data_IF_100027922112
#
_entry.id   IF_100027922112
#
_cell.length_a   1.000
_cell.length_b   1.000
_cell.length_c   1.000
_cell.angle_alpha   90.00
_cell.angle_beta   90.00
_cell.angle_gamma   90.00
#
_symmetry.space_group_name_H-M   'P 1'
#
loop_
_entity.id
_entity.type
_entity.pdbx_description
1 polymer ?
#
# COMPACT_ATOMS: atom_id res chain seq x y z
N UNK A 1 35.29 1.86 23.31
CA UNK A 1 35.22 2.62 21.74
C UNK A 1 35.42 0.85 21.07
N UNK A 2 34.55 -0.29 20.70
CA UNK A 2 34.70 -1.66 20.21
C UNK A 2 35.15 -1.34 18.61
N UNK A 3 36.32 -2.26 18.43
CA UNK A 3 36.43 -2.44 16.75
C UNK A 3 35.25 -3.04 16.42
N UNK A 4 34.98 -2.21 15.02
CA UNK A 4 34.38 -2.71 13.76
C UNK A 4 34.27 -4.34 13.81
N UNK A 5 33.35 -5.08 14.06
CA UNK A 5 32.96 -6.15 13.96
C UNK A 5 32.47 -6.16 12.65
N UNK A 6 33.18 -6.27 11.14
CA UNK A 6 32.58 -6.61 10.19
C UNK A 6 31.15 -7.24 9.84
N UNK A 7 30.00 -6.70 9.57
CA UNK A 7 28.90 -7.66 9.74
C UNK A 7 29.05 -8.74 8.19
N UNK A 8 29.58 -9.84 8.14
CA UNK A 8 29.52 -10.61 7.63
C UNK A 8 28.33 -10.68 6.54
N UNK A 9 27.30 -10.46 7.45
CA UNK A 9 25.86 -10.81 6.75
C UNK A 9 25.64 -9.36 5.75
N UNK A 10 25.80 -8.22 6.00
CA UNK A 10 26.14 -7.05 5.26
C UNK A 10 26.86 -7.62 4.35
N UNK A 11 28.09 -7.77 4.06
CA UNK A 11 29.02 -8.10 3.11
C UNK A 11 28.25 -9.32 1.98
N UNK A 12 27.69 -10.68 2.50
CA UNK A 12 27.19 -11.41 1.85
C UNK A 12 25.70 -10.70 1.15
N UNK A 13 25.38 -10.07 1.29
CA UNK A 13 23.87 -8.99 0.72
C UNK A 13 24.68 -7.97 0.04
N UNK A 14 25.43 -7.77 -0.01
CA UNK A 14 26.30 -6.78 -0.88
C UNK A 14 26.93 -7.49 -2.01
N UNK A 15 27.93 -8.57 -1.77
CA UNK A 15 28.37 -9.37 -2.31
C UNK A 15 26.86 -9.71 -3.86
N UNK A 16 25.58 -10.10 -3.63
CA UNK A 16 25.03 -10.97 -3.98
C UNK A 16 24.48 -9.59 -5.15
N UNK A 17 24.39 -8.40 -4.69
CA UNK A 17 23.99 -6.83 -5.33
C UNK A 17 24.89 -6.30 -6.28
N UNK A 18 26.14 -6.55 -5.72
CA UNK A 18 27.57 -6.68 -6.55
C UNK A 18 27.47 -7.04 -7.86
N UNK A 19 27.02 -8.30 -8.02
CA UNK A 19 27.11 -9.37 -9.31
C UNK A 19 26.22 -8.82 -10.06
N UNK A 20 25.11 -7.62 -9.75
CA UNK A 20 23.79 -7.52 -10.58
C UNK A 20 24.61 -6.38 -11.30
N UNK A 21 24.56 -6.77 -12.96
CA UNK A 21 25.00 -5.98 -13.84
C UNK A 21 24.70 -4.77 -13.90
N UNK A 22 23.43 -4.35 -13.67
CA UNK A 22 22.71 -2.79 -13.69
C UNK A 22 22.12 -2.16 -12.32
N UNK A 23 23.19 -2.80 -11.33
CA UNK A 23 23.17 -2.06 -9.62
C UNK A 23 24.65 -1.64 -9.38
N UNK A 24 24.91 -0.32 -9.32
CA UNK A 24 26.02 0.30 -9.51
C UNK A 24 26.10 0.66 -7.94
N UNK A 25 26.86 0.38 -6.84
CA UNK A 25 27.16 0.83 -5.25
C UNK A 25 27.96 2.09 -5.40
N UNK A 26 26.76 2.65 -4.53
CA UNK A 26 27.08 4.22 -4.69
C UNK A 26 27.27 4.73 -3.09
N UNK A 27 28.25 5.30 -2.15
CA UNK A 27 28.54 5.72 -1.13
C UNK A 27 27.34 5.76 -0.20
N UNK A 28 26.41 5.74 0.59
CA UNK A 28 25.98 6.78 1.43
C UNK A 28 26.58 7.84 1.77
N UNK A 29 25.69 8.72 2.00
CA UNK A 29 26.31 10.19 2.60
C UNK A 29 26.80 10.14 3.70
N UNK A 30 28.28 10.76 3.27
CA UNK A 30 29.14 10.78 4.85
C UNK A 30 28.58 11.69 5.90
N UNK A 31 28.05 12.60 5.58
CA UNK A 31 27.06 13.80 6.34
C UNK A 31 25.90 13.38 7.65
N UNK A 32 25.41 12.47 7.17
CA UNK A 32 24.22 12.04 7.93
C UNK A 32 24.56 10.80 8.83
N UNK A 33 25.00 10.88 10.12
CA UNK A 33 25.83 10.13 11.19
C UNK A 33 24.58 8.73 11.04
N UNK A 34 23.44 8.66 10.95
CA UNK A 34 22.27 7.79 10.74
C UNK A 34 22.57 7.14 9.91
N UNK A 35 22.92 7.06 8.69
CA UNK A 35 23.14 6.11 7.43
C UNK A 35 24.17 6.01 7.42
N UNK A 36 25.22 5.64 8.47
CA UNK A 36 26.62 5.22 8.00
C UNK A 36 27.03 3.91 7.91
N UNK A 37 25.77 3.22 7.82
CA UNK A 37 25.86 1.41 7.93
C UNK A 37 24.94 0.67 7.19
N UNK A 38 24.34 1.78 5.77
CA UNK A 38 23.53 1.27 4.51
C UNK A 38 24.18 0.99 2.77
N UNK A 39 24.12 -0.15 2.49
CA UNK A 39 24.07 0.18 0.68
C UNK A 39 23.33 0.71 0.34
N UNK A 40 23.96 1.05 -0.81
CA UNK A 40 22.90 2.17 -1.69
C UNK A 40 23.28 1.94 -3.02
N UNK A 41 22.42 1.57 -3.93
CA UNK A 41 22.69 1.23 -4.94
C UNK A 41 21.72 2.05 -6.43
N UNK A 42 22.64 2.49 -7.16
CA UNK A 42 22.16 3.39 -8.25
C UNK A 42 21.74 2.74 -9.97
N UNK A 43 20.78 2.67 -10.73
CA UNK A 43 20.58 1.56 -11.87
C UNK A 43 21.76 2.35 -12.88
N UNK A 44 22.88 1.04 -13.36
CA UNK A 44 23.87 1.53 -14.08
C UNK A 44 23.51 2.30 -15.84
N UNK A 45 22.54 2.07 -16.22
CA UNK A 45 21.75 2.80 -17.57
C UNK A 45 20.93 3.84 -17.01
N UNK A 46 20.73 4.25 -15.77
CA UNK A 46 19.78 5.42 -15.76
C UNK A 46 20.86 6.81 -15.53
N UNK A 47 20.10 7.91 -15.41
CA UNK A 47 21.44 9.00 -15.12
C UNK A 47 22.12 9.25 -13.76
N UNK A 48 23.56 9.25 -13.75
CA UNK A 48 24.10 9.01 -12.33
C UNK A 48 23.61 9.60 -11.31
N UNK A 49 23.43 8.70 -9.91
CA UNK A 49 23.11 9.08 -9.22
C UNK A 49 21.29 9.08 -8.77
N UNK A 50 20.66 7.76 -9.72
CA UNK A 50 19.47 7.79 -9.75
C UNK A 50 19.49 6.73 -9.06
N UNK A 51 18.67 7.00 -7.51
CA UNK A 51 18.60 5.53 -6.50
C UNK A 51 17.49 4.50 -6.97
N UNK A 52 18.14 3.60 -6.50
CA UNK A 52 17.42 2.43 -7.27
C UNK A 52 16.72 1.32 -5.57
N UNK A 53 17.46 1.13 -5.01
CA UNK A 53 17.42 0.25 -3.96
C UNK A 53 18.77 0.68 -2.66
N UNK A 54 18.27 0.65 -1.39
CA UNK A 54 18.71 0.46 -0.29
C UNK A 54 19.01 -0.46 0.80
N UNK A 55 19.70 -0.83 1.26
CA UNK A 55 19.72 -2.19 2.49
C UNK A 55 20.32 -1.04 3.52
N UNK A 56 19.78 -1.84 4.75
CA UNK A 56 20.52 -0.78 5.78
C UNK A 56 20.50 -1.76 6.95
N UNK A 57 21.24 -2.06 7.54
CA UNK A 57 21.50 -2.57 9.05
C UNK A 57 20.12 -2.26 10.04
N UNK A 58 19.73 -2.55 10.99
CA UNK A 58 18.58 -2.52 11.89
C UNK A 58 18.70 -1.39 12.58
N UNK A 59 18.36 -0.03 12.25
CA UNK A 59 18.42 1.16 13.18
C UNK A 59 16.98 1.52 13.54
N UNK A 60 15.59 0.90 13.13
CA UNK A 60 14.59 1.83 13.19
C UNK A 60 13.56 0.89 13.87
N UNK A 61 13.31 -0.44 13.16
CA UNK A 61 12.57 -1.04 13.87
C UNK A 61 12.97 -2.30 14.41
N UNK A 62 13.09 -2.32 15.58
CA UNK A 62 13.37 -3.02 16.68
C UNK A 62 12.74 -5.15 16.19
N UNK A 63 13.72 -5.84 16.06
CA UNK A 63 13.29 -7.25 15.13
C UNK A 63 13.45 -7.56 13.98
N UNK A 64 13.87 -6.84 13.15
CA UNK A 64 14.26 -6.59 11.81
C UNK A 64 15.84 -7.05 12.14
N UNK A 65 16.58 -7.36 10.76
CA UNK A 65 18.48 -7.89 10.82
C UNK A 65 18.56 -6.69 9.96
N UNK A 66 18.00 -6.57 8.77
CA UNK A 66 17.94 -5.66 7.70
C UNK A 66 16.51 -4.90 7.35
N UNK A 67 16.67 -3.86 6.56
CA UNK A 67 15.66 -2.93 6.20
C UNK A 67 15.80 -2.72 4.26
N UNK A 68 14.70 -2.83 3.88
CA UNK A 68 15.32 -2.56 2.36
C UNK A 68 13.98 -1.31 1.54
N UNK A 69 14.67 -0.67 0.99
CA UNK A 69 14.02 0.57 0.06
C UNK A 69 13.82 0.44 -1.11
N UNK A 70 13.20 -0.22 -2.22
CA UNK A 70 13.44 -0.29 -3.62
C UNK A 70 11.97 0.80 -4.36
N UNK A 71 12.96 1.27 -5.36
CA UNK A 71 11.67 2.05 -6.39
C UNK A 71 11.85 1.36 -7.48
N UNK A 72 10.48 0.67 -7.76
CA UNK A 72 9.96 -0.66 -9.02
C UNK A 72 10.47 0.07 -10.30
N UNK A 73 9.96 1.07 -10.38
CA UNK A 73 10.26 1.75 -11.92
C UNK A 73 11.14 1.97 -11.87
N UNK A 74 12.80 2.11 -10.82
CA UNK A 74 14.01 2.80 -11.73
C UNK A 74 14.66 1.08 -11.60
N UNK A 75 13.75 -0.13 -10.96
CA UNK A 75 14.78 -1.13 -10.84
C UNK A 75 13.85 -2.20 -11.79
N UNK A 76 13.19 -1.48 -12.76
CA UNK A 76 13.06 -2.25 -13.97
C UNK A 76 13.85 -1.41 -15.07
N UNK A 77 14.32 -1.67 -16.64
CA UNK A 77 14.37 -0.78 -17.59
C UNK A 77 13.97 0.51 -17.80
N UNK A 78 14.41 1.61 -18.05
CA UNK A 78 13.66 2.77 -18.23
C UNK A 78 12.26 2.73 -19.49
N UNK A 79 12.33 1.55 -20.47
CA UNK A 79 11.63 1.15 -21.41
C UNK A 79 10.62 0.54 -21.01
N UNK A 80 10.75 -0.53 -19.75
CA UNK A 80 9.92 -1.62 -19.10
C UNK A 80 9.00 -1.13 -18.27
N UNK A 81 7.36 -1.62 -18.59
CA UNK A 81 6.45 -1.47 -17.30
C UNK A 81 7.20 -1.68 -15.89
N UNK A 82 6.56 -0.68 -15.18
CA UNK A 82 7.00 -1.03 -13.90
C UNK A 82 6.24 -2.02 -13.03
N UNK A 83 4.72 -1.60 -13.31
CA UNK A 83 3.93 -2.81 -12.77
C UNK A 83 4.11 -4.27 -12.33
N UNK A 84 4.50 -4.55 -13.74
CA UNK A 84 5.25 -6.25 -13.03
C UNK A 84 5.90 -6.25 -11.83
N UNK A 85 7.14 -5.38 -11.80
CA UNK A 85 8.32 -4.87 -10.88
C UNK A 85 7.52 -4.91 -9.50
N UNK A 86 6.36 -4.04 -9.48
CA UNK A 86 6.34 -3.36 -8.48
C UNK A 86 5.02 -4.07 -7.74
N UNK A 87 4.21 -5.41 -8.52
CA UNK A 87 3.65 -6.42 -8.07
C UNK A 87 3.91 -7.83 -7.80
N UNK A 88 5.45 -7.40 -7.97
CA UNK A 88 6.38 -9.02 -7.52
C UNK A 88 7.22 -8.67 -6.50
N UNK A 89 7.58 -7.47 -6.03
CA UNK A 89 8.37 -6.70 -4.91
C UNK A 89 7.13 -6.90 -3.94
N UNK A 90 5.75 -6.84 -4.24
CA UNK A 90 4.74 -6.50 -2.85
C UNK A 90 4.31 -8.20 -2.73
N UNK A 91 4.58 -8.93 -3.76
CA UNK A 91 4.33 -10.54 -3.90
C UNK A 91 5.55 -11.26 -2.98
N UNK A 92 6.90 -11.05 -3.25
CA UNK A 92 7.99 -11.16 -2.31
C UNK A 92 7.50 -10.49 -0.67
N UNK A 93 7.20 -9.36 -0.73
CA UNK A 93 6.47 -8.76 0.40
C UNK A 93 5.77 -9.29 1.37
N UNK A 94 4.86 -10.20 0.38
CA UNK A 94 4.01 -10.77 1.37
C UNK A 94 4.39 -11.95 1.93
N UNK A 95 5.37 -12.96 1.25
CA UNK A 95 6.40 -13.82 1.38
C UNK A 95 7.29 -13.89 2.27
N UNK A 96 7.98 -13.05 2.56
CA UNK A 96 9.51 -13.10 2.72
C UNK A 96 9.60 -11.78 3.99
N UNK A 97 9.29 -11.13 4.17
CA UNK A 97 8.99 -9.37 5.34
C UNK A 97 8.66 -10.44 6.72
N UNK A 98 9.38 -9.58 7.95
CA UNK A 98 9.31 -9.98 9.02
C UNK A 98 8.32 -8.68 9.86
N UNK A 99 8.95 -7.50 9.70
CA UNK A 99 8.13 -6.55 10.19
C UNK A 99 8.18 -5.39 9.27
N UNK A 100 7.15 -4.60 9.11
CA UNK A 100 7.42 -3.47 8.34
C UNK A 100 9.05 -2.62 8.06
N UNK A 101 9.49 -2.27 7.46
CA UNK A 101 10.91 -1.43 7.80
C UNK A 101 10.32 0.42 7.60
N UNK A 102 10.97 0.69 8.49
CA UNK A 102 11.25 1.80 9.10
C UNK A 102 11.34 3.23 7.82
N UNK A 103 11.14 4.21 8.18
CA UNK A 103 11.58 5.68 7.07
C UNK A 103 13.24 6.07 7.59
N UNK A 104 14.29 5.76 6.90
CA UNK A 104 15.51 5.79 7.26
C UNK A 104 15.84 7.35 7.08
N UNK A 105 15.42 7.89 5.91
CA UNK A 105 16.00 9.10 5.46
C UNK A 105 14.71 10.37 4.81
N UNK A 106 13.92 10.06 4.00
CA UNK A 106 12.74 10.95 3.46
C UNK A 106 11.56 9.82 3.20
N UNK A 107 10.92 10.13 3.22
CA UNK A 107 9.21 9.27 2.61
C UNK A 107 9.83 9.78 0.94
N UNK A 108 9.71 8.27 0.27
CA UNK A 108 9.77 7.84 -0.76
C UNK A 108 8.34 7.22 -1.33
N UNK A 109 7.54 7.95 -1.37
CA UNK A 109 5.79 7.42 -1.77
C UNK A 109 5.86 6.31 -2.30
N UNK A 110 6.80 6.29 -3.60
CA UNK A 110 6.44 5.15 -4.71
C UNK A 110 7.76 3.90 -4.30
N UNK A 111 8.21 3.94 -3.23
CA UNK A 111 8.95 3.19 -3.00
C UNK A 111 8.63 1.80 -1.91
N UNK A 112 8.64 0.92 -2.27
CA UNK A 112 8.15 -0.71 -1.56
C UNK A 112 9.69 -0.55 -0.46
N UNK A 113 8.77 -1.02 0.93
CA UNK A 113 9.79 -0.76 1.89
C UNK A 113 9.06 -2.27 2.46
N UNK A 114 10.49 -2.91 2.97
CA UNK A 114 10.47 -4.15 3.68
C UNK A 114 11.24 -4.42 4.93
N UNK A 115 10.92 -4.81 6.11
CA UNK A 115 11.86 -5.59 6.77
C UNK A 115 12.33 -6.75 6.87
N UNK A 116 13.28 -7.58 7.42
CA UNK A 116 14.16 -8.76 6.89
C UNK A 116 14.31 -9.43 8.16
N UNK A 117 14.38 -10.78 8.30
CA UNK A 117 15.17 -11.47 9.03
C UNK A 117 16.61 -12.22 8.17
N UNK A 118 17.89 -12.31 8.48
CA UNK A 118 18.99 -12.57 7.67
C UNK A 118 18.92 -13.14 6.48
N UNK A 119 18.21 -14.91 6.40
CA UNK A 119 17.74 -15.58 5.34
C UNK A 119 16.78 -14.84 4.67
N UNK A 120 15.86 -14.52 4.98
CA UNK A 120 14.83 -13.80 4.15
C UNK A 120 15.52 -12.62 2.98
N UNK A 121 16.41 -11.91 4.01
CA UNK A 121 16.85 -10.83 3.18
C UNK A 121 18.13 -11.31 2.08
N UNK A 122 18.38 -12.35 2.71
CA UNK A 122 19.61 -13.11 1.62
C UNK A 122 18.82 -13.57 0.36
N UNK A 123 17.84 -14.84 0.97
CA UNK A 123 17.69 -15.06 -0.53
C UNK A 123 16.40 -13.38 -1.11
N UNK A 124 15.68 -12.87 -0.56
CA UNK A 124 15.12 -11.57 -1.20
C UNK A 124 16.33 -11.34 -2.30
N UNK A 125 17.41 -10.87 -1.89
CA UNK A 125 18.51 -9.97 -2.79
C UNK A 125 19.28 -10.96 -4.07
N UNK A 126 18.75 -12.38 -3.74
CA UNK A 126 19.00 -13.47 -4.84
C UNK A 126 18.23 -13.58 -5.87
N UNK A 127 17.03 -13.64 -5.08
CA UNK A 127 15.58 -13.65 -6.51
C UNK A 127 16.18 -12.28 -7.40
N UNK A 128 16.35 -10.55 -6.54
CA UNK A 128 16.37 -9.61 -7.46
C UNK A 128 17.48 -9.71 -8.82
N UNK A 129 18.76 -10.63 -7.81
CA UNK A 129 19.79 -11.05 -9.26
C UNK A 129 18.99 -11.89 -9.89
N UNK A 130 18.05 -12.95 -10.13
CA UNK A 130 17.55 -13.97 -10.83
C UNK A 130 16.62 -12.89 -11.99
N UNK A 131 16.07 -12.16 -11.25
CA UNK A 131 15.00 -11.08 -12.06
C UNK A 131 16.16 -10.39 -13.25
N UNK A 132 16.83 -9.44 -12.96
CA UNK A 132 17.91 -8.66 -13.18
C UNK A 132 18.32 -9.49 -14.35
N UNK A 133 18.94 -10.75 -14.36
CA UNK A 133 19.59 -11.22 -15.09
C UNK A 133 18.65 -11.71 -16.35
N UNK A 134 17.25 -11.64 -15.98
CA UNK A 134 17.07 -12.67 -17.30
C UNK A 134 16.59 -11.03 -18.57
N UNK A 135 16.54 -11.57 -19.75
CA UNK A 135 16.70 -11.07 -20.78
C UNK A 135 15.35 -10.22 -21.06
N UNK A 136 14.04 -10.63 -20.63
CA UNK A 136 13.26 -10.06 -21.09
C UNK A 136 11.91 -11.20 -19.92
N UNK A 137 10.58 -10.81 -20.11
CA UNK A 137 9.19 -11.56 -18.67
C UNK A 137 9.94 -11.70 -17.60
N UNK A 138 10.85 -10.42 -17.20
CA UNK A 138 11.19 -10.56 -15.88
C UNK A 138 9.70 -10.27 -15.26
N UNK A 139 10.07 -10.28 -13.62
CA UNK A 139 9.24 -9.91 -12.60
C UNK A 139 7.52 -11.18 -12.86
N UNK A 140 8.38 -12.42 -12.51
CA UNK A 140 7.31 -13.43 -12.79
C UNK A 140 6.92 -13.64 -11.52
N UNK A 141 5.57 -13.69 -11.00
CA UNK A 141 4.93 -13.85 -9.99
C UNK A 141 5.43 -15.30 -9.28
N UNK A 142 5.71 -15.35 -8.66
CA UNK A 142 5.49 -17.18 -7.80
C UNK A 142 4.09 -17.79 -8.25
N UNK A 143 4.80 -18.78 -9.26
CA UNK A 143 3.49 -20.04 -9.22
C UNK A 143 3.16 -20.10 -7.73
N UNK A 144 1.47 -20.06 -7.33
CA UNK A 144 0.88 -20.29 -6.26
C UNK A 144 1.15 -21.81 -6.57
N UNK A 145 1.65 -22.99 -5.33
CA UNK A 145 1.44 -23.93 -5.05
C UNK A 145 -0.09 -24.29 -5.53
N UNK A 146 -0.44 -25.36 -6.88
CA UNK A 146 -1.57 -25.38 -6.99
C UNK A 146 -1.99 -26.49 -6.04
N UNK A 147 -3.20 -25.59 -5.06
CA UNK A 147 -3.70 -26.31 -3.56
C UNK A 147 -5.03 -27.03 -4.66
N UNK A 148 -5.14 -28.38 -4.21
CA UNK A 148 -6.52 -29.13 -4.71
C UNK A 148 -7.06 -28.32 -3.80
N UNK A 149 -8.35 -28.58 -5.18
CA UNK A 149 -9.66 -27.84 -5.22
C UNK A 149 -10.13 -27.93 -3.48
N UNK A 150 -11.08 -26.92 -3.13
CA UNK A 150 -11.63 -26.93 -1.72
C UNK A 150 -13.10 -27.53 -1.82
N UNK A 151 -12.86 -28.74 -0.36
CA UNK A 151 -13.97 -29.75 -0.47
C UNK A 151 -14.65 -28.54 0.28
N UNK A 152 -15.85 -29.07 0.13
CA UNK A 152 -17.39 -28.17 0.23
C UNK A 152 -17.08 -27.40 1.69
N UNK A 153 -18.04 -26.21 1.88
CA UNK A 153 -18.16 -25.36 2.49
C UNK A 153 -18.75 -26.07 4.20
N UNK A 154 -18.46 -26.58 4.81
CA UNK A 154 -19.21 -26.61 6.87
C UNK A 154 -20.24 -25.57 7.56
N UNK A 155 -21.64 -25.85 6.88
CA UNK A 155 -22.60 -25.30 7.80
C UNK A 155 -22.17 -25.68 9.08
N UNK A 156 -22.62 -24.26 10.05
CA UNK A 156 -22.55 -24.32 11.27
C UNK A 156 -23.81 -24.83 11.30
N UNK A 157 -24.70 -25.07 13.07
CA UNK A 157 -25.65 -25.09 12.89
C UNK A 157 -26.62 -23.96 13.63
N UNK A 158 -27.88 -24.16 13.75
CA UNK A 158 -28.79 -23.11 14.20
C UNK A 158 -29.09 -23.61 15.19
N UNK A 159 -28.70 -22.54 16.21
CA UNK A 159 -29.51 -22.56 17.68
C UNK A 159 -30.21 -21.28 17.73
N UNK A 160 -31.45 -21.25 18.17
CA UNK A 160 -32.06 -19.67 18.93
C UNK A 160 -31.53 -19.85 20.61
N UNK A 161 -31.55 -18.58 20.91
CA UNK A 161 -31.98 -18.30 22.79
C UNK A 161 -31.84 -17.25 23.35
N UNK A 162 -32.89 -15.92 23.01
CA UNK A 162 -33.48 -15.12 23.94
C UNK A 162 -32.99 -14.95 24.95
N UNK A 163 -32.47 -14.25 25.74
CA UNK A 163 -32.94 -13.69 26.98
C UNK A 163 -31.72 -12.41 27.61
N UNK A 164 -32.57 -11.02 27.20
CA UNK A 164 -33.41 -10.39 28.63
C UNK A 164 -32.53 -9.13 28.73
N UNK A 165 -32.81 -7.78 28.59
CA UNK A 165 -32.55 -6.89 29.15
C UNK A 165 -33.04 -6.82 30.85
N UNK A 166 -32.07 -5.92 31.70
CA UNK A 166 -33.30 -4.64 32.40
C UNK A 166 -32.42 -3.26 32.26
N UNK A 167 -33.24 -2.32 32.20
CA UNK A 167 -32.58 -1.31 32.80
C UNK A 167 -34.09 -0.45 33.97
N UNK A 168 -33.68 0.96 34.06
CA UNK A 168 -32.98 1.63 34.68
C UNK A 168 -32.75 2.19 36.35
N UNK A 169 -32.33 2.58 37.19
CA UNK A 169 -32.04 4.52 37.16
C UNK A 169 -30.91 5.24 37.19
N UNK A 170 -31.11 6.11 36.93
CA UNK A 170 -30.80 7.07 37.14
C UNK A 170 -29.44 8.08 37.66
N UNK A 171 -28.33 8.47 36.62
CA UNK A 171 -27.72 10.03 37.06
C UNK A 171 -26.96 10.47 35.32
N UNK A 172 -27.40 11.46 34.84
CA UNK A 172 -26.97 11.88 34.01
C UNK A 172 -25.98 12.30 33.63
N UNK A 173 -25.68 12.83 32.54
CA UNK A 173 -24.18 13.25 32.10
C UNK A 173 -22.94 12.83 32.36
N UNK A 174 -22.73 12.33 33.21
CA UNK A 174 -21.48 11.48 33.68
C UNK A 174 -21.27 9.65 33.67
N UNK A 175 -22.74 9.37 34.03
CA UNK A 175 -22.78 7.87 33.09
C UNK A 175 -22.91 7.70 31.24
N UNK A 176 -23.21 8.87 30.71
CA UNK A 176 -23.74 9.01 29.36
C UNK A 176 -21.74 8.62 28.76
N UNK A 177 -21.08 10.40 29.24
CA UNK A 177 -20.00 10.37 28.76
C UNK A 177 -19.26 9.25 29.40
N UNK A 178 -19.40 8.75 30.42
CA UNK A 178 -18.41 7.60 30.61
C UNK A 178 -18.79 6.54 29.92
N UNK A 179 -20.06 5.72 29.22
CA UNK A 179 -20.26 4.90 28.53
C UNK A 179 -19.89 5.02 26.85
N UNK A 180 -19.77 6.54 26.72
CA UNK A 180 -19.19 6.48 25.52
C UNK A 180 -17.40 6.62 25.69
N UNK A 181 -17.10 7.36 26.71
CA UNK A 181 -15.41 6.89 27.11
C UNK A 181 -14.84 5.70 26.85
N UNK A 182 -16.11 4.30 27.60
CA UNK A 182 -16.03 3.41 27.75
C UNK A 182 -16.07 2.62 26.60
N UNK A 183 -16.88 2.89 25.45
CA UNK A 183 -16.78 2.02 24.19
C UNK A 183 -15.69 2.72 23.25
N UNK A 184 -15.03 4.38 23.22
CA UNK A 184 -14.10 4.76 22.63
C UNK A 184 -13.12 3.62 22.87
N UNK A 185 -12.51 3.77 24.46
CA UNK A 185 -11.75 2.76 25.79
C UNK A 185 -11.43 1.09 24.60
N UNK A 186 -13.06 0.43 24.13
CA UNK A 186 -13.03 -0.40 23.65
C UNK A 186 -12.53 -0.41 22.28
N UNK A 187 -12.64 0.34 21.87
CA UNK A 187 -12.59 0.45 20.18
C UNK A 187 -10.85 0.84 20.08
N UNK A 188 -10.59 1.78 20.86
CA UNK A 188 -8.84 1.77 21.24
C UNK A 188 -8.33 0.47 21.46
N UNK A 189 -8.59 -0.03 22.20
CA UNK A 189 -8.40 -1.10 22.48
C UNK A 189 -8.23 -2.43 21.76
N UNK A 190 -9.45 -2.31 20.91
CA UNK A 190 -9.66 -3.78 19.91
C UNK A 190 -8.45 -3.18 18.96
N UNK A 191 -8.58 -1.89 18.23
CA UNK A 191 -7.71 -1.14 17.51
C UNK A 191 -6.58 -1.45 17.46
N UNK A 192 -6.01 -1.08 19.27
CA UNK A 192 -4.79 -1.64 19.07
C UNK A 192 -4.37 -2.90 19.48
N UNK A 193 -5.17 -4.05 19.64
CA UNK A 193 -4.84 -5.63 19.82
C UNK A 193 -5.32 -5.71 18.19
N UNK A 194 -5.87 -5.21 17.59
CA UNK A 194 -5.55 -5.71 15.84
C UNK A 194 -4.51 -5.35 15.00
N UNK A 195 -4.21 -4.06 15.83
CA UNK A 195 -2.56 -3.80 15.15
C UNK A 195 -1.52 -4.87 15.34
N UNK A 196 -1.01 -5.04 14.31
CA UNK A 196 0.10 -5.91 14.06
C UNK A 196 -0.74 -7.16 13.81
N UNK A 197 -1.77 -7.16 13.29
CA UNK A 197 -3.11 -8.26 12.72
C UNK A 197 -3.14 -8.03 11.22
N UNK A 198 -3.10 -9.20 10.56
CA UNK A 198 -3.00 -9.18 8.87
C UNK A 198 -4.54 -9.40 8.86
N UNK A 199 -5.22 -7.96 8.32
CA UNK A 199 -6.53 -8.62 7.58
C UNK A 199 -6.45 -9.35 6.42
N UNK A 200 -6.79 -10.57 6.18
CA UNK A 200 -7.12 -11.50 5.06
C UNK A 200 -8.11 -10.52 4.17
N UNK A 201 -8.01 -9.37 3.86
CA UNK A 201 -9.00 -8.70 2.38
C UNK A 201 -9.28 -9.54 1.73
N UNK A 202 -10.24 -10.51 1.45
CA UNK A 202 -10.34 -11.36 0.70
C UNK A 202 -10.45 -10.00 -0.46
N UNK A 203 -9.38 -10.22 -1.73
CA UNK A 203 -9.78 -9.35 -2.72
C UNK A 203 -10.47 -9.84 -3.52
N UNK A 204 -11.70 -8.07 -3.61
CA UNK A 204 -12.53 -8.59 -4.14
C UNK A 204 -12.20 -8.89 -5.64
N UNK A 205 -12.79 -9.57 -6.38
CA UNK A 205 -12.43 -9.36 -7.92
C UNK A 205 -12.87 -8.26 -8.39
N UNK A 206 -11.87 -7.55 -9.13
CA UNK A 206 -11.96 -6.47 -9.50
C UNK A 206 -11.40 -6.16 -11.69
N UNK A 207 -12.55 -7.00 -12.35
CA UNK A 207 -12.77 -6.83 -13.66
C UNK A 207 -12.97 -5.80 -14.26
N UNK A 208 -11.77 -5.83 -15.17
CA UNK A 208 -11.77 -4.88 -16.10
C UNK A 208 -13.01 -5.17 -17.28
N UNK A 209 -14.08 -4.16 -17.38
CA UNK A 209 -15.01 -4.16 -17.73
C UNK A 209 -15.41 -3.39 -18.93
N UNK A 210 -14.18 -2.72 -19.33
CA UNK A 210 -14.11 -1.60 -20.68
C UNK A 210 -13.47 -2.76 -21.71
N UNK A 211 -14.17 -2.72 -23.17
CA UNK A 211 -13.75 -3.36 -24.48
C UNK A 211 -11.85 -3.20 -24.80
N UNK A 212 -12.31 -1.52 -24.34
CA UNK A 212 -10.60 -1.66 -24.62
C UNK A 212 -10.23 -0.40 -23.80
N UNK A 213 -9.16 0.45 -24.43
CA UNK A 213 -8.48 1.91 -23.78
C UNK A 213 -9.07 2.99 -24.47
N UNK A 214 -9.60 3.15 -25.50
CA UNK A 214 -10.81 4.20 -26.35
C UNK A 214 -12.10 3.81 -25.74
N UNK A 215 -12.80 2.75 -25.42
CA UNK A 215 -13.80 2.64 -24.92
C UNK A 215 -13.94 3.31 -23.65
N UNK A 216 -12.94 2.89 -22.37
CA UNK A 216 -12.53 3.70 -21.54
C UNK A 216 -12.45 5.22 -21.50
N UNK A 217 -11.91 5.48 -22.44
CA UNK A 217 -11.79 6.94 -22.54
C UNK A 217 -13.05 8.00 -23.00
N UNK A 218 -13.31 7.32 -24.11
CA UNK A 218 -14.88 7.71 -23.91
C UNK A 218 -15.74 7.84 -23.26
N UNK A 219 -15.75 7.16 -22.41
CA UNK A 219 -16.41 6.78 -21.04
C UNK A 219 -16.13 8.16 -19.94
N UNK A 220 -14.85 8.47 -19.55
CA UNK A 220 -14.52 9.23 -18.81
C UNK A 220 -14.48 10.63 -19.54
N UNK A 221 -14.62 11.11 -21.05
CA UNK A 221 -14.79 12.01 -21.07
C UNK A 221 -16.30 12.49 -21.26
N UNK A 222 -17.40 11.82 -22.06
CA UNK A 222 -18.21 11.49 -21.42
C UNK A 222 -18.68 11.76 -20.07
N UNK A 223 -18.38 11.56 -18.95
CA UNK A 223 -18.18 11.95 -17.66
C UNK A 223 -17.89 13.25 -17.37
N UNK A 224 -16.44 13.86 -17.85
CA UNK A 224 -16.14 14.89 -17.69
C UNK A 224 -16.92 15.75 -18.29
N UNK A 225 -17.24 16.02 -19.55
CA UNK A 225 -18.58 16.78 -19.85
C UNK A 225 -19.82 17.08 -19.15
N UNK A 226 -20.36 15.59 -18.95
CA UNK A 226 -21.97 15.64 -17.84
C UNK A 226 -21.20 16.31 -16.34
N UNK A 227 -20.10 16.21 -16.11
CA UNK A 227 -19.92 16.89 -14.61
C UNK A 227 -19.44 18.37 -15.05
N UNK A 228 -19.34 19.24 -15.87
CA UNK A 228 -19.01 20.34 -16.30
C UNK A 228 -18.15 21.33 -15.33
N UNK A 229 -17.37 20.69 -15.13
CA UNK A 229 -16.44 21.04 -14.11
C UNK A 229 -16.38 21.05 -12.60
N UNK A 230 -17.73 20.35 -12.42
CA UNK A 230 -17.86 20.56 -10.91
C UNK A 230 -17.71 18.43 -10.52
N UNK A 231 -17.65 18.18 -9.08
CA UNK A 231 -17.38 17.37 -8.23
C UNK A 231 -18.88 16.44 -8.47
N UNK A 232 -18.96 15.25 -9.01
CA UNK A 232 -20.38 14.85 -8.58
C UNK A 232 -21.16 14.62 -7.64
N UNK A 233 -20.42 14.61 -6.11
CA UNK A 233 -20.90 14.43 -5.15
C UNK A 233 -21.03 15.66 -4.03
N UNK A 234 -19.40 16.39 -4.11
CA UNK A 234 -19.79 17.69 -3.44
C UNK A 234 -20.18 19.34 -4.01
N UNK A 235 -20.18 19.07 -5.43
CA UNK A 235 -20.16 20.33 -6.04
C UNK A 235 -19.63 21.49 -6.49
N UNK A 236 -18.03 20.96 -5.67
CA UNK A 236 -17.61 22.04 -5.75
C UNK A 236 -16.54 22.00 -7.02
N UNK A 237 -16.08 23.11 -7.19
CA UNK A 237 -15.46 23.26 -8.96
C UNK A 237 -13.88 22.53 -8.46
N UNK A 238 -14.30 21.80 -9.77
CA UNK A 238 -12.72 20.75 -9.81
C UNK A 238 -12.08 21.55 -10.57
N UNK A 239 -10.66 21.40 -10.57
CA UNK A 239 -8.96 22.10 -10.99
C UNK A 239 -8.86 21.32 -11.99
N UNK A 240 -9.24 21.58 -13.59
CA UNK A 240 -8.56 20.72 -14.57
C UNK A 240 -7.04 20.99 -15.01
N UNK A 241 -6.40 22.23 -13.98
CA UNK A 241 -5.67 22.75 -14.72
C UNK A 241 -4.79 22.03 -13.72
N UNK A 242 -4.87 21.52 -12.83
CA UNK A 242 -3.51 20.40 -11.79
C UNK A 242 -3.11 21.29 -10.73
N UNK A 243 -3.48 22.71 -10.57
CA UNK A 243 -2.25 23.27 -9.36
C UNK A 243 -2.81 23.33 -8.23
N UNK A 244 -4.08 22.54 -8.01
CA UNK A 244 -4.56 22.57 -6.42
C UNK A 244 -4.90 20.81 -6.23
N UNK A 245 -3.83 20.07 -6.54
CA UNK A 245 -4.20 18.66 -6.25
C UNK A 245 -5.27 17.88 -5.91
N UNK A 246 -5.79 18.69 -4.67
CA UNK A 246 -7.17 18.04 -3.71
C UNK A 246 -8.33 18.23 -4.50
N UNK A 247 -8.34 19.50 -5.50
CA UNK A 247 -9.44 19.69 -6.50
C UNK A 247 -9.52 18.63 -7.82
N UNK A 248 -8.44 18.65 -7.75
CA UNK A 248 -8.19 18.08 -9.50
C UNK A 248 -9.08 16.82 -9.55
N UNK A 249 -9.77 16.28 -10.60
CA UNK A 249 -10.75 15.66 -11.02
C UNK A 249 -10.44 13.95 -10.65
N UNK A 250 -10.80 13.07 -9.80
CA UNK A 250 -10.49 11.84 -9.36
C UNK A 250 -11.66 11.00 -9.89
N UNK A 251 -11.38 9.86 -10.79
CA UNK A 251 -12.59 8.70 -11.02
C UNK A 251 -12.72 8.11 -9.66
N UNK A 252 -14.53 8.02 -9.39
CA UNK A 252 -15.05 7.44 -8.08
C UNK A 252 -15.94 6.59 -8.59
N UNK A 253 -16.04 5.72 -7.71
CA UNK A 253 -17.46 4.31 -7.97
C UNK A 253 -18.13 4.93 -7.37
N UNK A 254 -19.61 4.77 -7.96
CA UNK A 254 -20.88 5.15 -6.76
C UNK A 254 -21.09 3.96 -5.92
N UNK A 255 -20.99 2.80 -6.62
CA UNK A 255 -20.89 1.57 -5.72
C UNK A 255 -19.88 1.05 -5.23
N UNK A 256 -19.32 0.95 -4.32
CA UNK A 256 -17.77 0.72 -3.74
C UNK A 256 -17.76 -0.57 -3.79
N UNK A 257 -19.15 -1.56 -3.70
CA UNK A 257 -18.81 -3.12 -4.04
C UNK A 257 -18.81 -3.57 -5.63
N UNK A 258 -19.20 -2.59 -6.54
CA UNK A 258 -18.99 -2.71 -7.82
C UNK A 258 -17.44 -2.87 -8.28
N UNK A 259 -17.29 -3.19 -9.89
CA UNK A 259 -16.40 -2.86 -10.54
C UNK A 259 -16.30 -1.64 -10.85
N UNK A 260 -15.11 -1.30 -11.48
CA UNK A 260 -14.92 -0.57 -12.64
C UNK A 260 -15.45 -0.20 -14.02
N UNK A 261 -16.68 -0.12 -14.20
CA UNK A 261 -17.72 -0.30 -15.43
C UNK A 261 -18.35 0.47 -15.62
N UNK A 262 -19.00 0.62 -17.20
CA UNK A 262 -20.03 2.09 -17.77
C UNK A 262 -20.79 2.19 -16.92
N UNK A 263 -21.02 3.45 -16.31
CA UNK A 263 -22.88 3.33 -15.65
C UNK A 263 -22.18 3.46 -14.08
N UNK A 264 -21.51 2.45 -13.72
CA UNK A 264 -20.68 2.76 -11.99
C UNK A 264 -19.48 3.85 -11.64
N UNK A 265 -19.47 4.72 -12.63
CA UNK A 265 -18.47 5.52 -12.40
C UNK A 265 -19.09 6.85 -12.67
N UNK A 266 -18.06 8.14 -11.76
CA UNK A 266 -18.50 9.37 -11.55
C UNK A 266 -17.22 10.03 -11.58
N UNK A 267 -17.41 11.50 -11.42
CA UNK A 267 -15.97 12.34 -11.31
C UNK A 267 -16.37 13.12 -9.89
N UNK A 268 -15.08 12.97 -9.03
CA UNK A 268 -14.85 13.86 -8.13
C UNK A 268 -13.75 14.69 -7.54
N UNK A 269 -13.81 15.38 -6.86
CA UNK A 269 -12.51 16.07 -6.40
C UNK A 269 -11.76 14.97 -5.87
N UNK A 270 -10.75 14.83 -5.62
CA UNK A 270 -9.31 14.00 -5.19
C UNK A 270 -9.66 13.63 -3.29
N UNK A 271 -9.81 15.31 -2.59
CA UNK A 271 -10.41 14.62 -1.57
C UNK A 271 -11.55 13.88 -1.23
N UNK A 272 -12.79 14.50 -1.70
CA UNK A 272 -13.69 13.57 -1.48
C UNK A 272 -13.89 12.21 -2.04
N UNK A 273 -12.83 11.59 -3.27
CA UNK A 273 -12.61 10.01 -3.16
C UNK A 273 -12.25 9.56 -2.28
N UNK A 274 -11.00 10.39 -1.61
CA UNK A 274 -10.70 10.12 -0.08
C UNK A 274 -11.04 9.86 0.86
N UNK A 275 -12.38 10.90 1.20
CA UNK A 275 -12.83 10.67 2.52
C UNK A 275 -14.26 9.66 1.67
N UNK A 276 -14.66 9.78 0.67
CA UNK A 276 -15.88 8.43 0.29
C UNK A 276 -15.30 7.24 0.97
N UNK A 277 -14.09 7.00 0.25
CA UNK A 277 -13.04 5.24 0.44
C UNK A 277 -14.61 4.39 0.00
N UNK A 278 -14.38 3.70 1.10
CA UNK A 278 -15.56 2.45 0.47
C UNK A 278 -17.28 2.88 1.03
N UNK A 279 -17.30 3.74 1.31
CA UNK A 279 -19.19 4.78 1.77
C UNK A 279 -19.63 4.29 0.17
N UNK A 280 -21.11 4.68 0.66
CA UNK A 280 -21.87 4.25 -0.65
C UNK A 280 -22.03 5.51 -1.09
N UNK A 281 -22.85 6.45 -1.79
CA UNK A 281 -22.61 7.72 -2.15
C UNK A 281 -23.48 8.28 -1.12
N UNK A 282 -25.19 7.64 -0.72
CA UNK A 282 -25.78 8.35 -0.35
C UNK A 282 -25.50 7.92 1.53
N UNK A 283 -24.61 7.58 1.80
CA UNK A 283 -24.28 7.72 3.11
C UNK A 283 -22.85 8.82 3.45
N UNK A 284 -22.84 8.68 2.14
CA UNK A 284 -21.54 10.21 2.01
C UNK A 284 -21.85 11.01 2.08
N UNK A 285 -22.81 10.92 1.52
CA UNK A 285 -24.17 12.28 1.17
C UNK A 285 -24.50 12.75 2.58
N UNK A 286 -24.84 11.90 3.12
CA UNK A 286 -25.48 12.55 4.68
C UNK A 286 -24.94 13.07 5.26
N UNK A 287 -23.24 12.60 5.78
CA UNK A 287 -22.49 13.05 6.26
C UNK A 287 -22.29 14.40 5.86
N UNK A 288 -22.05 14.42 4.38
CA UNK A 288 -21.89 15.90 4.04
C UNK A 288 -22.55 16.93 4.59
N UNK A 289 -23.60 16.42 5.16
CA UNK A 289 -25.11 17.43 4.39
C UNK A 289 -24.84 18.05 5.98
N UNK A 290 -24.44 17.15 7.08
CA UNK A 290 -23.91 17.35 8.07
C UNK A 290 -22.86 18.63 8.44
N UNK A 291 -22.34 18.26 7.95
CA UNK A 291 -20.99 19.13 7.82
C UNK A 291 -21.20 20.43 7.21
N UNK A 292 -21.92 20.60 6.29
CA UNK A 292 -22.77 22.16 5.68
C UNK A 292 -23.61 22.62 6.61
N UNK A 293 -23.93 22.05 7.43
CA UNK A 293 -25.02 22.72 8.27
C UNK A 293 -24.68 23.21 9.81
N UNK A 294 -23.55 22.60 9.97
CA UNK A 294 -22.57 22.87 11.42
C UNK A 294 -21.98 24.18 10.67
#
# INVERSE_FOLDING_TARGET
>A
MSTDTKDLRLDALKAVLDACQYLKFTPGSTNDPKLVDGLYYDHSKLQKGTWVLSVYRNVMTAGNDFEMAIYPHRLAWPEDDPRPARRWLEAQKERLQHLESGIHTHEAPNAVRLGFKYDAALEFVSLIRKELARPGNRWQLPQQPTTPAPEKPFEPPTTAAQQAAPAPPGSGSASLSQSIAQRMLQTVKATCAQSGSQSVVVAKNKEWRFEDDEHFLSVVNALLDQAQGQCALSRVELDLTGERPELSPSLDRKRSDGHYEPGNLQIVARFVNRWKSDMSDEGFLELLKTVRSA
#
